data_IF_090619643174
#
_entry.id   IF_090619643174
#
_cell.length_a   1.000
_cell.length_b   1.000
_cell.length_c   1.000
_cell.angle_alpha   90.00
_cell.angle_beta   90.00
_cell.angle_gamma   90.00
#
_symmetry.space_group_name_H-M   'P 1'
#
loop_
_entity.id
_entity.type
_entity.pdbx_description
1 polymer ?
#
# COMPACT_ATOMS: atom_id res chain seq x y z
N UNK A 1 0.27 2.12 -15.61
CA UNK A 1 -0.88 2.86 -15.00
C UNK A 1 -2.71 3.06 -15.33
N UNK A 2 -3.25 2.32 -14.25
CA UNK A 2 -4.37 1.78 -14.53
C UNK A 2 -5.59 3.49 -14.39
N UNK A 3 -4.63 4.36 -13.85
CA UNK A 3 -5.66 5.67 -14.10
C UNK A 3 -5.20 6.69 -15.32
N UNK A 4 -6.48 6.76 -15.98
CA UNK A 4 -6.38 7.85 -17.27
C UNK A 4 -6.79 9.21 -16.77
N UNK A 5 -5.94 10.51 -16.34
CA UNK A 5 -6.57 11.68 -16.04
C UNK A 5 -6.72 12.34 -17.25
N UNK A 6 -7.36 13.84 -17.03
CA UNK A 6 -7.35 14.59 -17.73
C UNK A 6 -6.15 15.46 -18.22
N UNK A 7 -5.52 15.48 -17.32
CA UNK A 7 -4.59 16.30 -18.06
C UNK A 7 -4.12 18.19 -17.65
N UNK A 8 -5.46 18.43 -17.57
CA UNK A 8 -5.44 19.80 -17.39
C UNK A 8 -6.17 20.64 -15.95
N UNK A 9 -6.32 19.91 -14.94
CA UNK A 9 -6.69 19.87 -13.62
C UNK A 9 -6.20 20.53 -12.83
N UNK A 10 -5.92 21.61 -11.73
CA UNK A 10 -5.23 21.64 -11.17
C UNK A 10 -3.82 20.41 -10.37
N UNK A 11 -4.86 19.45 -9.98
CA UNK A 11 -4.22 17.94 -9.35
C UNK A 11 -3.29 17.88 -10.59
N UNK A 12 -3.94 17.64 -11.85
CA UNK A 12 -2.66 17.17 -12.89
C UNK A 12 -1.57 17.95 -12.77
N UNK A 13 -1.80 19.39 -13.64
CA UNK A 13 -0.73 20.18 -13.73
C UNK A 13 0.61 20.62 -12.69
N UNK A 14 0.20 19.72 -11.16
CA UNK A 14 0.75 19.72 -10.05
C UNK A 14 1.18 18.22 -9.36
N UNK A 15 0.98 17.35 -10.89
CA UNK A 15 1.95 16.26 -10.20
C UNK A 15 0.94 15.50 -9.85
N UNK A 16 -0.67 15.77 -9.28
CA UNK A 16 -1.30 14.52 -8.29
C UNK A 16 -2.34 13.94 -9.38
N UNK A 17 -1.85 13.49 -10.49
CA UNK A 17 -3.22 13.13 -11.05
C UNK A 17 -3.52 11.54 -10.85
N UNK A 18 -3.53 11.21 -9.44
CA UNK A 18 -3.97 10.14 -8.58
C UNK A 18 -5.29 10.84 -7.92
N UNK A 19 -5.00 11.96 -8.22
CA UNK A 19 -6.60 12.39 -7.08
C UNK A 19 -7.55 13.35 -8.55
N UNK A 20 -7.01 13.02 -9.65
CA UNK A 20 -7.86 13.98 -10.92
C UNK A 20 -9.50 14.05 -10.70
N UNK A 21 -10.07 14.95 -11.00
CA UNK A 21 -12.14 14.36 -10.34
C UNK A 21 -12.35 14.13 -11.75
N UNK A 22 -11.53 14.46 -13.32
CA UNK A 22 -12.25 13.73 -14.20
C UNK A 22 -11.53 12.24 -14.46
N UNK A 23 -10.67 11.63 -13.31
CA UNK A 23 -10.04 10.29 -13.74
C UNK A 23 -11.30 9.12 -14.10
N UNK A 24 -10.37 8.44 -15.24
CA UNK A 24 -10.85 7.37 -15.16
C UNK A 24 -10.12 5.83 -15.19
N UNK A 25 -10.91 4.77 -14.83
CA UNK A 25 -9.76 3.95 -14.21
C UNK A 25 -10.18 2.92 -15.18
N UNK A 26 -9.37 1.69 -15.26
CA UNK A 26 -9.40 0.26 -15.63
C UNK A 26 -10.09 -0.46 -15.57
N UNK A 27 -10.93 -1.09 -15.68
CA UNK A 27 -11.96 -2.24 -15.74
C UNK A 27 -13.12 -1.40 -14.77
N UNK A 28 -13.16 0.21 -14.46
CA UNK A 28 -14.36 0.75 -14.32
C UNK A 28 -15.10 1.54 -15.15
N UNK A 29 -16.60 1.30 -15.52
CA UNK A 29 -17.35 2.30 -16.54
C UNK A 29 -16.44 3.54 -16.61
N UNK A 30 -16.36 4.43 -17.88
CA UNK A 30 -16.62 3.58 -19.30
C UNK A 30 -15.48 2.91 -19.63
N UNK A 31 -14.83 2.67 -19.24
CA UNK A 31 -13.54 1.77 -19.36
C UNK A 31 -13.52 0.30 -19.58
N UNK A 32 -13.10 -0.60 -20.40
CA UNK A 32 -13.02 -1.84 -20.57
C UNK A 32 -12.14 -2.57 -19.54
N UNK A 33 -11.98 -3.53 -18.69
CA UNK A 33 -10.74 -4.22 -18.00
C UNK A 33 -9.77 -4.59 -19.32
N UNK A 34 -8.59 -5.21 -18.15
CA UNK A 34 -7.42 -5.70 -18.77
C UNK A 34 -8.02 -7.04 -19.04
N UNK A 35 -8.68 -8.14 -18.55
CA UNK A 35 -9.24 -9.49 -19.01
C UNK A 35 -9.20 -9.66 -20.80
N UNK A 36 -8.77 -9.26 -21.07
CA UNK A 36 -8.93 -9.45 -22.61
C UNK A 36 -7.77 -9.54 -23.27
N UNK A 37 -7.59 -10.11 -24.99
CA UNK A 37 -6.45 -10.18 -25.49
C UNK A 37 -6.00 -8.95 -25.89
N UNK A 38 -6.66 -8.20 -26.10
CA UNK A 38 -6.42 -6.72 -26.63
C UNK A 38 -6.93 -5.48 -25.70
N UNK A 39 -6.51 -4.14 -24.74
CA UNK A 39 -6.81 -3.32 -24.25
C UNK A 39 -6.21 -2.06 -24.96
N UNK A 40 -7.25 -0.63 -24.92
CA UNK A 40 -6.78 0.26 -25.74
C UNK A 40 -6.50 1.35 -24.33
N UNK A 41 -5.23 1.73 -24.55
CA UNK A 41 -4.90 2.90 -23.53
C UNK A 41 -3.77 4.10 -23.94
N UNK A 42 -3.95 4.85 -23.68
CA UNK A 42 -3.07 6.22 -24.10
C UNK A 42 -1.80 5.83 -23.39
N UNK A 43 -0.88 6.19 -24.40
CA UNK A 43 0.36 6.15 -24.34
C UNK A 43 1.17 6.11 -23.23
N UNK A 44 0.81 7.60 -23.07
CA UNK A 44 1.45 8.25 -21.34
C UNK A 44 1.29 7.29 -20.07
N UNK A 45 0.36 6.26 -20.14
CA UNK A 45 0.19 5.44 -19.02
C UNK A 45 0.62 4.26 -19.16
N UNK A 46 1.57 3.50 -20.56
CA UNK A 46 2.25 2.50 -20.77
C UNK A 46 3.57 3.29 -20.53
N UNK A 47 4.07 2.03 -19.40
CA UNK A 47 5.33 2.01 -18.75
C UNK A 47 6.35 0.67 -19.30
N UNK A 48 7.34 1.25 -19.88
CA UNK A 48 8.43 0.15 -20.39
C UNK A 48 8.98 -0.68 -19.21
N UNK A 49 8.61 -2.28 -19.44
CA UNK A 49 9.76 -3.01 -18.25
C UNK A 49 10.64 -3.25 -18.34
N UNK A 50 11.90 -3.10 -18.21
CA UNK A 50 12.93 -3.43 -18.56
C UNK A 50 13.31 -4.77 -18.54
N UNK A 51 14.20 -5.46 -19.62
CA UNK A 51 14.10 -6.32 -20.37
C UNK A 51 14.63 -7.65 -19.39
N UNK A 52 15.34 -7.12 -18.69
CA UNK A 52 15.93 -8.13 -17.70
C UNK A 52 14.90 -9.01 -16.18
N UNK A 53 13.61 -7.91 -16.35
CA UNK A 53 12.36 -8.45 -15.81
C UNK A 53 11.25 -8.88 -17.02
N UNK A 54 10.70 -10.44 -15.98
CA UNK A 54 9.88 -11.38 -16.69
C UNK A 54 8.87 -10.20 -16.25
N UNK A 55 7.68 -10.63 -17.11
CA UNK A 55 6.47 -10.31 -17.36
C UNK A 55 5.38 -10.74 -15.70
N UNK A 56 6.27 -11.97 -15.18
CA UNK A 56 5.65 -12.13 -14.02
C UNK A 56 6.03 -11.31 -12.66
N UNK A 57 7.16 -10.69 -13.03
CA UNK A 57 7.66 -9.98 -11.64
C UNK A 57 6.91 -8.78 -12.11
N UNK A 58 7.08 -8.39 -13.16
CA UNK A 58 6.34 -6.70 -13.38
C UNK A 58 4.78 -6.86 -13.16
N UNK A 59 3.95 -7.72 -13.31
CA UNK A 59 2.59 -7.76 -12.59
C UNK A 59 2.77 -7.43 -10.96
N UNK A 60 3.60 -7.67 -10.38
CA UNK A 60 3.64 -7.27 -8.96
C UNK A 60 4.09 -5.88 -8.89
N UNK A 61 4.40 -5.17 -9.37
CA UNK A 61 4.59 -3.44 -9.73
C UNK A 61 3.30 -2.66 -8.59
N UNK A 62 1.77 -3.48 -9.60
CA UNK A 62 0.75 -2.59 -9.55
C UNK A 62 0.73 -2.65 -7.22
N UNK A 63 0.35 -3.73 -6.82
CA UNK A 63 0.21 -3.60 -5.38
C UNK A 63 1.15 -3.29 -4.58
N UNK A 64 2.81 -3.23 -5.07
CA UNK A 64 4.11 -3.12 -4.85
C UNK A 64 3.60 -1.15 -4.58
N UNK A 65 3.37 -0.46 -5.53
CA UNK A 65 2.96 1.23 -6.11
C UNK A 65 2.16 1.12 -4.62
N UNK A 66 1.03 0.26 -4.36
CA UNK A 66 0.37 0.59 -3.49
C UNK A 66 0.89 0.88 -1.67
N UNK A 67 1.46 -0.17 -2.12
CA UNK A 67 2.55 -0.30 -0.24
C UNK A 67 3.19 0.77 -0.18
N UNK A 68 3.82 0.92 -1.44
CA UNK A 68 5.20 2.34 -1.67
C UNK A 68 4.24 3.56 -1.30
N UNK A 69 3.16 3.50 -1.70
CA UNK A 69 2.54 5.01 -1.39
C UNK A 69 1.93 5.18 -0.38
N UNK A 70 1.44 4.30 0.28
CA UNK A 70 0.92 3.86 1.48
C UNK A 70 2.33 4.42 2.64
N UNK A 71 3.37 3.79 2.58
CA UNK A 71 4.22 3.85 3.59
C UNK A 71 4.99 5.34 3.42
N UNK A 72 5.04 5.95 2.09
CA UNK A 72 5.62 7.01 1.68
C UNK A 72 4.91 8.18 2.28
N UNK A 73 3.35 8.23 2.64
CA UNK A 73 2.21 8.89 2.74
C UNK A 73 2.49 8.68 4.36
N UNK A 74 2.40 7.76 4.93
CA UNK A 74 2.81 7.72 6.39
C UNK A 74 3.88 8.24 6.98
N UNK A 75 5.07 8.37 6.16
CA UNK A 75 6.43 8.38 6.65
C UNK A 75 6.80 10.10 6.52
N UNK A 76 5.86 10.67 5.72
CA UNK A 76 6.62 11.75 5.00
C UNK A 76 5.13 12.71 6.48
N UNK A 77 4.41 12.24 6.74
CA UNK A 77 3.63 12.58 8.15
C UNK A 77 3.82 12.84 9.50
N UNK A 78 4.53 11.47 9.67
CA UNK A 78 4.96 11.31 10.91
C UNK A 78 6.01 12.48 11.62
N UNK A 79 6.55 12.53 12.44
CA UNK A 79 7.91 13.60 13.02
C UNK A 79 8.78 12.74 13.21
N UNK A 80 10.18 13.51 12.09
CA UNK A 80 10.81 13.01 12.02
C UNK A 80 11.97 12.75 13.45
N UNK A 81 11.31 12.87 14.68
CA UNK A 81 11.96 12.40 15.51
C UNK A 81 11.20 11.71 16.54
N UNK A 82 9.89 10.92 16.16
CA UNK A 82 9.46 9.66 16.11
C UNK A 82 10.32 8.48 16.34
N UNK A 83 9.98 7.43 16.79
CA UNK A 83 10.78 6.29 17.04
C UNK A 83 10.69 5.74 15.63
N UNK A 84 11.90 4.85 14.84
CA UNK A 84 11.43 4.76 13.70
C UNK A 84 10.85 2.90 13.49
N UNK A 85 9.65 3.13 14.23
CA UNK A 85 9.09 1.97 14.46
C UNK A 85 7.80 1.78 13.69
N UNK A 86 6.74 0.67 13.13
CA UNK A 86 5.86 0.58 12.52
C UNK A 86 4.70 -0.61 12.79
N UNK A 87 3.90 -0.75 12.96
CA UNK A 87 2.72 -2.03 12.68
C UNK A 87 2.27 -1.69 11.63
N UNK A 88 1.99 -3.36 10.94
CA UNK A 88 1.31 -3.65 9.85
C UNK A 88 -0.15 -4.37 10.19
N UNK A 89 -1.45 -4.30 10.11
CA UNK A 89 -1.97 -4.92 10.20
C UNK A 89 -3.01 -5.72 9.20
N UNK A 90 -2.94 -6.94 9.39
CA UNK A 90 -2.69 -7.76 7.75
C UNK A 90 -1.69 -8.33 7.00
N UNK A 91 -1.27 -9.09 6.90
CA UNK A 91 -0.31 -9.59 6.21
C UNK A 91 0.05 -10.43 4.72
N UNK A 92 -1.72 -9.98 4.40
CA UNK A 92 -1.52 -10.13 2.80
C UNK A 92 -0.83 -9.68 1.48
N UNK A 93 -0.99 -9.38 0.41
CA UNK A 93 -0.07 -9.02 -0.43
C UNK A 93 -0.02 -7.40 -0.47
N UNK A 94 -0.66 -6.35 0.16
CA UNK A 94 -0.82 -4.90 0.10
C UNK A 94 -0.25 -5.00 1.34
N UNK A 95 0.04 -5.99 2.50
CA UNK A 95 0.19 -5.69 3.97
C UNK A 95 1.49 -5.91 3.93
N UNK A 96 1.98 -6.97 2.84
CA UNK A 96 3.82 -7.29 2.93
C UNK A 96 3.75 -6.07 1.89
N UNK A 97 3.98 -5.79 1.08
CA UNK A 97 4.10 -4.47 -0.08
C UNK A 97 4.37 -4.02 0.61
N UNK A 98 3.51 -2.99 1.73
CA UNK A 98 3.72 -1.89 2.81
C UNK A 98 4.89 -2.42 3.47
N UNK A 99 4.60 -3.05 3.99
CA UNK A 99 5.74 -3.50 4.96
C UNK A 99 7.49 -3.58 4.37
N UNK A 100 7.73 -3.76 3.11
CA UNK A 100 8.60 -3.73 2.24
C UNK A 100 9.10 -2.44 1.85
N UNK A 101 8.16 -1.58 1.39
CA UNK A 101 8.44 -0.25 1.15
C UNK A 101 8.39 0.51 2.37
N UNK A 102 8.30 0.17 3.92
CA UNK A 102 8.53 1.07 5.13
C UNK A 102 10.04 0.80 5.65
N UNK A 103 10.52 -1.28 5.50
CA UNK A 103 11.99 -1.19 5.48
C UNK A 103 12.85 0.20 4.49
N UNK A 104 12.52 -0.35 3.13
CA UNK A 104 13.27 0.93 2.07
C UNK A 104 13.24 1.91 2.40
N UNK A 105 12.28 3.04 3.23
CA UNK A 105 12.31 4.00 3.56
C UNK A 105 12.74 4.05 4.76
N UNK A 106 13.49 3.22 5.39
CA UNK A 106 14.49 3.44 7.15
C UNK A 106 13.73 2.55 8.51
N UNK A 107 12.68 2.25 8.31
CA UNK A 107 11.88 1.60 9.44
C UNK A 107 12.60 1.01 10.01
N UNK A 108 13.10 0.50 10.86
CA UNK A 108 13.85 -0.75 11.51
C UNK A 108 12.98 -1.66 12.62
N UNK A 109 12.25 -0.83 13.07
CA UNK A 109 11.29 -1.97 14.22
C UNK A 109 10.10 -1.94 13.06
N UNK A 110 9.92 -2.92 12.86
CA UNK A 110 8.34 -4.14 12.04
C UNK A 110 8.25 -5.10 12.25
N UNK A 111 6.84 -4.68 12.91
CA UNK A 111 5.67 -5.51 13.51
C UNK A 111 4.54 -6.24 12.08
N UNK A 112 4.70 -7.21 12.09
CA UNK A 112 3.42 -7.44 11.01
C UNK A 112 2.42 -8.39 12.02
N UNK A 113 0.90 -7.91 12.11
CA UNK A 113 -0.02 -8.65 12.56
C UNK A 113 -1.10 -9.69 11.78
N UNK A 114 -0.83 -10.68 11.81
CA UNK A 114 -1.53 -11.60 10.66
C UNK A 114 -2.43 -12.44 11.49
N UNK A 115 -3.71 -13.07 11.13
CA UNK A 115 -4.19 -13.91 11.74
C UNK A 115 -4.32 -15.47 10.99
N UNK A 116 -3.82 -15.41 10.38
CA UNK A 116 -3.76 -16.69 9.52
C UNK A 116 -2.20 -17.42 9.80
N UNK A 117 -2.28 -18.45 9.99
CA UNK A 117 -1.00 -18.95 10.65
C UNK A 117 -0.08 -19.58 9.19
N UNK A 118 -0.93 -20.07 8.20
CA UNK A 118 -0.35 -20.58 6.83
C UNK A 118 0.79 -18.47 6.13
N UNK A 119 0.00 -17.57 6.60
CA UNK A 119 -0.01 -16.18 5.78
C UNK A 119 1.49 -15.80 7.26
N UNK A 120 1.52 -16.38 8.23
CA UNK A 120 2.67 -15.69 9.33
C UNK A 120 3.43 -16.61 8.97
N UNK A 121 3.64 -17.99 8.50
CA UNK A 121 4.58 -18.90 8.35
C UNK A 121 5.51 -17.50 6.42
N UNK A 122 4.77 -18.07 5.82
CA UNK A 122 5.28 -17.21 4.78
C UNK A 122 5.69 -16.13 5.07
N UNK A 123 5.37 -15.44 6.34
CA UNK A 123 6.30 -14.01 6.21
C UNK A 123 7.35 -14.42 6.66
N UNK A 124 7.47 -15.02 7.80
CA UNK A 124 8.72 -15.15 8.59
C UNK A 124 9.85 -15.68 7.22
N UNK A 125 9.39 -16.65 6.31
CA UNK A 125 10.66 -16.53 5.34
C UNK A 125 10.84 -15.78 4.60
N UNK A 126 10.11 -14.46 4.21
CA UNK A 126 10.00 -13.64 3.10
C UNK A 126 10.68 -12.01 3.66
N UNK A 127 10.25 -11.41 4.64
CA UNK A 127 10.29 -10.21 5.27
C UNK A 127 11.17 -10.75 6.89
N UNK A 128 12.05 -9.55 7.01
CA UNK A 128 12.77 -9.86 8.42
C UNK A 128 12.11 -8.29 9.19
N UNK A 129 10.84 -9.03 9.79
CA UNK A 129 10.19 -8.16 10.56
C UNK A 129 9.52 -9.35 11.74
N UNK A 130 8.78 -8.49 12.67
CA UNK A 130 8.56 -9.41 14.15
C UNK A 130 6.88 -9.71 13.73
N UNK A 131 6.85 -10.75 13.29
CA UNK A 131 5.24 -11.54 12.90
C UNK A 131 4.75 -12.07 14.00
N UNK A 132 3.07 -11.46 14.34
CA UNK A 132 2.77 -12.01 15.39
C UNK A 132 1.40 -12.43 14.75
N UNK A 133 0.25 -12.85 16.16
CA UNK A 133 -1.34 -12.93 15.41
C UNK A 133 -1.98 -11.63 15.80
N UNK A 134 -1.21 -11.13 17.74
CA UNK A 134 -1.83 -10.13 18.38
C UNK A 134 -0.49 -9.39 19.18
N UNK A 135 -1.09 -8.15 18.61
CA UNK A 135 -0.07 -7.05 19.95
C UNK A 135 -0.86 -6.24 20.57
N UNK A 136 0.00 -5.69 22.09
CA UNK A 136 -1.04 -4.73 23.02
C UNK A 136 0.12 -3.06 22.90
N UNK A 137 0.80 -3.39 21.95
CA UNK A 137 2.32 -2.57 22.02
C UNK A 137 1.82 -1.22 21.50
N UNK A 138 2.09 0.03 21.57
CA UNK A 138 1.75 1.00 20.54
C UNK A 138 3.37 1.64 19.62
N UNK A 139 2.64 1.56 18.31
CA UNK A 139 3.00 2.31 17.19
C UNK A 139 3.26 3.58 16.99
N UNK A 140 4.33 4.35 16.53
CA UNK A 140 4.43 5.77 15.66
C UNK A 140 3.26 6.12 14.10
N UNK A 141 3.51 4.58 14.15
CA UNK A 141 3.04 4.36 12.49
C UNK A 141 2.46 2.93 12.62
N UNK A 142 0.88 3.01 12.25
CA UNK A 142 -0.09 2.09 12.16
C UNK A 142 -0.89 2.07 10.80
N UNK A 143 -0.16 0.87 9.86
CA UNK A 143 -0.78 0.63 8.83
C UNK A 143 -2.04 -0.10 8.81
N UNK A 144 -3.46 -0.41 8.80
CA UNK A 144 -4.31 -1.07 8.41
C UNK A 144 -4.56 -1.88 6.81
N UNK A 145 -4.19 -2.66 6.57
CA UNK A 145 -3.93 -3.12 5.81
C UNK A 145 -5.29 -4.39 4.80
N UNK A 146 -6.30 -4.22 6.12
CA UNK A 146 -7.04 -5.31 6.45
C UNK A 146 -9.01 -4.50 5.76
N UNK A 147 -9.02 -3.18 6.53
CA UNK A 147 -10.01 -2.41 6.55
C UNK A 147 -11.22 -2.39 6.82
N UNK A 148 -11.76 -3.53 7.76
CA UNK A 148 -12.70 -3.82 8.42
C UNK A 148 -12.53 -2.63 10.07
N UNK A 149 -13.94 -2.71 10.35
CA UNK A 149 -14.28 -1.91 11.66
C UNK A 149 -13.17 -1.82 12.87
N UNK A 150 -13.52 -3.77 12.85
CA UNK A 150 -12.86 -4.13 13.80
C UNK A 150 -10.96 -3.55 13.64
N UNK A 151 -10.30 -3.89 12.50
CA UNK A 151 -9.22 -3.49 12.20
C UNK A 151 -8.96 -2.09 12.36
N UNK A 152 -9.70 -1.21 12.04
CA UNK A 152 -9.51 -0.03 11.83
C UNK A 152 -10.01 0.46 13.56
N UNK A 153 -10.67 0.07 14.44
CA UNK A 153 -10.86 0.12 16.06
C UNK A 153 -9.34 -0.17 16.63
N UNK A 154 -8.66 -1.32 16.19
CA UNK A 154 -7.60 -1.62 16.70
C UNK A 154 -6.55 -0.84 16.24
N UNK A 155 -6.43 -0.61 15.13
CA UNK A 155 -5.46 0.83 14.58
C UNK A 155 -5.13 1.32 15.56
N UNK A 156 -6.63 2.46 15.52
CA UNK A 156 -6.79 3.44 16.69
C UNK A 156 -6.27 3.37 18.09
N UNK A 157 -6.36 2.12 18.36
CA UNK A 157 -5.78 1.90 20.10
C UNK A 157 -4.31 1.61 20.42
N UNK A 158 -3.52 1.03 18.89
CA UNK A 158 -2.28 0.91 18.93
C UNK A 158 -1.43 1.77 18.39
N UNK A 159 -1.76 3.28 17.78
CA UNK A 159 -1.35 4.25 17.71
C UNK A 159 -0.85 5.20 18.83
N UNK A 160 0.10 5.13 18.64
CA UNK A 160 0.77 5.99 19.51
C UNK A 160 0.54 7.81 19.68
N UNK A 161 0.55 8.55 20.60
CA UNK A 161 0.21 9.75 20.68
C UNK A 161 1.44 10.64 19.85
N UNK A 162 0.51 11.39 18.63
CA UNK A 162 1.05 11.94 17.76
C UNK A 162 1.71 10.96 16.88
N UNK A 163 1.32 9.91 16.27
CA UNK A 163 1.43 8.64 15.73
C UNK A 163 0.60 9.22 14.62
N UNK A 164 0.62 7.82 13.26
CA UNK A 164 0.28 8.23 12.29
C UNK A 164 -0.39 7.16 11.84
N UNK A 165 -1.90 6.88 11.67
CA UNK A 165 -2.59 5.79 11.00
C UNK A 165 -2.75 5.92 9.44
N UNK A 166 -2.47 4.90 8.60
CA UNK A 166 -2.83 4.64 7.06
C UNK A 166 -3.88 3.69 7.08
N UNK A 167 -5.12 3.82 6.54
CA UNK A 167 -5.75 2.67 6.11
C UNK A 167 -5.81 2.66 4.45
N UNK A 168 -5.20 1.51 4.45
CA UNK A 168 -5.40 0.71 2.89
C UNK A 168 -6.10 -0.18 2.50
N UNK A 169 -6.69 -0.91 3.88
CA UNK A 169 -7.63 -1.96 3.53
C UNK A 169 -8.87 -1.33 2.93
N UNK A 170 -9.87 -2.28 1.86
CA UNK A 170 -11.43 -2.15 1.72
C UNK A 170 -12.11 -3.11 1.93
N UNK A 171 -12.08 -3.47 2.95
CA UNK A 171 -12.87 -4.26 3.70
C UNK A 171 -13.95 -3.89 3.92
N UNK A 172 -14.96 -4.83 3.89
CA UNK A 172 -16.24 -4.39 4.43
C UNK A 172 -16.87 -4.07 5.68
N UNK A 173 -17.64 -3.13 5.75
CA UNK A 173 -18.47 -2.71 7.18
C UNK A 173 -19.52 -3.83 7.61
#
# INVERSE_FOLDING_TARGET
NPLVSCGNCSACTTGRENICPDRQIISMPPREGAFAQYVTMPERNLVNVPTEYSLDKAALVEPLAVGWHTAKLATNAIDANMEKKALVIGGGAIGLATALALKAMGITELTISEFNPLRREYLLEHIDAKIVEKTENSFPIVIDAVGFASTRSVASQLVSPGGIIAHVGLGDN
#
